data_IF_307430374556
#
_entry.id   IF_307430374556
#
_cell.length_a   1.000
_cell.length_b   1.000
_cell.length_c   1.000
_cell.angle_alpha   90.00
_cell.angle_beta   90.00
_cell.angle_gamma   90.00
#
_symmetry.space_group_name_H-M   'P 1'
#
loop_
_entity.id
_entity.type
_entity.pdbx_description
1 polymer ?
#
# COMPACT_ATOMS: atom_id res chain seq x y z
N UNK A 1 -32.47 68.87 -17.13
CA UNK A 1 -31.41 68.04 -16.39
C UNK A 1 -31.90 66.51 -16.68
N UNK A 2 -31.81 66.21 -17.62
CA UNK A 2 -32.80 64.86 -17.94
C UNK A 2 -31.83 63.78 -19.05
N UNK A 3 -30.40 64.60 -19.80
CA UNK A 3 -29.91 63.95 -20.16
C UNK A 3 -28.19 63.76 -19.97
N UNK A 4 -28.09 63.19 -19.34
CA UNK A 4 -27.06 62.73 -18.55
C UNK A 4 -26.54 61.40 -18.13
N UNK A 5 -27.42 60.64 -18.25
CA UNK A 5 -27.24 59.49 -18.07
C UNK A 5 -27.58 58.12 -18.50
N UNK A 6 -27.88 58.72 -19.80
CA UNK A 6 -27.92 57.72 -21.16
C UNK A 6 -26.89 57.11 -21.46
N UNK A 7 -25.64 57.74 -21.36
CA UNK A 7 -24.03 56.96 -22.13
C UNK A 7 -23.67 55.94 -21.16
N UNK A 8 -23.88 55.43 -20.27
CA UNK A 8 -22.85 54.54 -19.36
C UNK A 8 -23.44 53.17 -19.24
N UNK A 9 -24.33 52.83 -20.16
CA UNK A 9 -24.86 51.64 -19.96
C UNK A 9 -24.75 50.41 -20.95
N UNK A 10 -23.97 50.62 -21.88
CA UNK A 10 -23.75 49.65 -23.00
C UNK A 10 -22.18 49.31 -23.14
N UNK A 11 -22.06 48.53 -22.07
CA UNK A 11 -20.82 47.35 -22.45
C UNK A 11 -21.49 46.13 -22.70
N UNK A 12 -21.18 46.02 -23.92
CA UNK A 12 -21.61 44.43 -24.69
C UNK A 12 -21.08 43.74 -23.85
N UNK A 13 -21.71 42.94 -23.35
CA UNK A 13 -21.51 41.54 -22.17
C UNK A 13 -21.49 40.43 -23.48
N UNK A 14 -20.00 40.19 -23.63
CA UNK A 14 -19.22 38.87 -24.63
C UNK A 14 -20.09 38.09 -23.89
N UNK A 15 -20.89 37.07 -24.38
CA UNK A 15 -21.33 35.86 -23.46
C UNK A 15 -20.34 34.23 -24.49
N UNK A 16 -20.39 33.92 -23.55
CA UNK A 16 -19.67 32.53 -24.45
C UNK A 16 -20.54 31.59 -25.52
N UNK A 17 -19.98 31.78 -26.49
CA UNK A 17 -20.54 30.67 -27.82
C UNK A 17 -20.85 29.24 -27.22
N UNK A 18 -21.83 28.89 -28.17
CA UNK A 18 -21.89 26.76 -27.57
C UNK A 18 -20.73 26.63 -28.08
N UNK A 19 -20.51 27.08 -29.42
CA UNK A 19 -19.01 26.11 -30.03
C UNK A 19 -17.90 25.92 -29.26
N UNK A 20 -17.16 27.53 -28.05
CA UNK A 20 -16.52 27.14 -27.35
C UNK A 20 -17.01 26.34 -26.26
N UNK A 21 -18.27 26.22 -26.02
CA UNK A 21 -17.94 24.94 -24.73
C UNK A 21 -18.05 23.90 -24.92
N UNK A 22 -18.63 23.23 -26.54
CA UNK A 22 -18.26 21.98 -27.21
C UNK A 22 -17.07 21.85 -27.17
N UNK A 23 -16.16 23.13 -28.04
CA UNK A 23 -14.72 22.60 -27.97
C UNK A 23 -13.96 22.38 -26.65
N UNK A 24 -14.23 23.15 -25.61
CA UNK A 24 -13.79 22.56 -24.35
C UNK A 24 -13.81 21.10 -23.80
N UNK A 25 -14.92 21.05 -23.88
CA UNK A 25 -15.26 19.65 -23.10
C UNK A 25 -14.60 18.19 -24.31
N UNK A 26 -15.07 18.54 -25.62
CA UNK A 26 -13.83 17.88 -26.48
C UNK A 26 -12.58 17.82 -26.38
N UNK A 27 -11.53 18.52 -25.55
CA UNK A 27 -10.47 18.81 -24.73
C UNK A 27 -10.41 18.23 -23.98
N UNK A 28 -10.94 18.05 -23.06
CA UNK A 28 -10.98 17.42 -21.44
C UNK A 28 -11.05 15.99 -21.81
N UNK A 29 -12.27 15.63 -22.77
CA UNK A 29 -12.30 14.32 -22.96
C UNK A 29 -11.02 13.56 -23.49
N UNK A 30 -10.30 14.62 -24.42
CA UNK A 30 -9.19 13.60 -24.83
C UNK A 30 -7.52 13.78 -23.72
N UNK A 31 -7.85 14.76 -23.05
CA UNK A 31 -6.76 14.89 -21.89
C UNK A 31 -6.64 13.98 -20.82
N UNK A 32 -8.38 13.70 -20.50
CA UNK A 32 -8.40 13.04 -19.14
C UNK A 32 -8.23 11.16 -19.58
N UNK A 33 -8.46 11.00 -21.02
CA UNK A 33 -8.12 9.68 -21.27
C UNK A 33 -6.38 9.49 -22.03
N UNK A 34 -5.76 10.25 -21.81
CA UNK A 34 -3.94 10.20 -21.67
C UNK A 34 -3.21 10.19 -20.25
N UNK A 35 -4.04 11.11 -19.43
CA UNK A 35 -4.20 11.20 -17.68
C UNK A 35 -4.62 9.92 -17.57
N UNK A 36 -5.08 9.43 -17.40
CA UNK A 36 -6.05 7.97 -17.10
C UNK A 36 -4.47 6.85 -17.05
N UNK A 37 -4.09 6.80 -18.19
CA UNK A 37 -3.42 5.66 -18.59
C UNK A 37 -2.04 5.60 -17.52
N UNK A 38 -1.81 6.95 -17.36
CA UNK A 38 -0.09 7.17 -16.63
C UNK A 38 -0.60 7.12 -15.13
N UNK A 39 -1.64 7.43 -14.56
CA UNK A 39 -1.92 7.77 -13.36
C UNK A 39 -1.66 5.58 -12.70
N UNK A 40 -2.10 4.89 -13.28
CA UNK A 40 -1.77 3.23 -13.01
C UNK A 40 -0.93 3.43 -12.80
N UNK A 41 0.48 3.62 -13.42
CA UNK A 41 1.88 3.69 -12.78
C UNK A 41 2.24 4.06 -11.95
N UNK A 42 2.32 5.24 -11.90
CA UNK A 42 2.23 5.99 -10.38
C UNK A 42 1.67 5.67 -8.99
N UNK A 43 0.45 4.68 -9.57
CA UNK A 43 -0.44 4.22 -8.13
C UNK A 43 0.14 2.74 -7.60
N UNK A 44 1.25 2.07 -8.93
CA UNK A 44 1.49 1.11 -8.94
C UNK A 44 3.17 1.03 -7.44
N UNK A 45 3.48 2.24 -8.07
CA UNK A 45 4.94 2.82 -7.65
C UNK A 45 4.85 3.00 -6.04
N UNK A 46 3.70 4.08 -5.80
CA UNK A 46 3.16 4.42 -4.59
C UNK A 46 3.15 3.37 -3.70
N UNK A 47 2.35 2.64 -4.02
CA UNK A 47 2.02 0.80 -3.10
C UNK A 47 3.30 -0.15 -3.14
N UNK A 48 3.90 0.13 -3.99
CA UNK A 48 5.85 -0.77 -4.26
C UNK A 48 6.40 -0.12 -2.67
N UNK A 49 6.05 1.43 -2.82
CA UNK A 49 7.29 1.78 -1.92
C UNK A 49 6.74 1.71 -0.91
N UNK A 50 5.35 1.78 -0.47
CA UNK A 50 4.76 1.35 0.86
C UNK A 50 5.07 0.05 1.41
N UNK A 51 4.94 -1.16 0.50
CA UNK A 51 5.16 -2.62 1.26
C UNK A 51 6.42 -2.34 1.91
N UNK A 52 7.69 -1.93 0.48
CA UNK A 52 8.65 -1.36 1.03
C UNK A 52 9.24 -1.37 2.68
N UNK A 53 8.48 0.09 3.00
CA UNK A 53 8.08 0.70 3.53
C UNK A 53 7.95 -0.06 5.12
N UNK A 54 6.55 -0.72 4.95
CA UNK A 54 6.15 -1.19 5.82
C UNK A 54 6.93 -2.60 6.28
N UNK A 55 7.85 -3.21 5.44
CA UNK A 55 8.72 -4.36 5.39
C UNK A 55 9.94 -4.17 6.27
N UNK A 56 10.21 -2.67 6.61
CA UNK A 56 11.34 -2.40 6.77
C UNK A 56 10.86 -2.15 8.33
N UNK A 57 9.96 -1.69 8.75
CA UNK A 57 9.31 -1.58 10.17
C UNK A 57 8.86 -3.19 10.71
N UNK A 58 8.46 -3.92 9.83
CA UNK A 58 8.06 -5.00 10.46
C UNK A 58 9.72 -5.68 10.87
N UNK A 59 10.51 -6.23 9.57
CA UNK A 59 11.69 -6.33 10.42
C UNK A 59 12.73 -6.14 11.01
N UNK A 60 12.30 -4.56 11.53
CA UNK A 60 13.04 -3.79 12.41
C UNK A 60 12.13 -4.59 13.97
N UNK A 61 11.03 -4.45 13.97
CA UNK A 61 9.89 -5.15 15.07
C UNK A 61 10.57 -6.02 15.26
N UNK A 62 10.66 -6.85 14.48
CA UNK A 62 10.78 -8.56 15.02
C UNK A 62 12.55 -8.86 15.25
N UNK A 63 13.37 -8.05 14.75
CA UNK A 63 14.66 -8.41 15.35
C UNK A 63 14.75 -7.59 16.63
N UNK A 64 13.92 -6.26 17.08
CA UNK A 64 13.40 -6.12 18.31
C UNK A 64 13.53 -7.65 19.36
N UNK A 65 12.07 -8.08 18.93
CA UNK A 65 11.08 -9.06 19.35
C UNK A 65 12.39 -10.25 19.92
N UNK A 66 13.23 -10.07 19.24
CA UNK A 66 14.08 -11.34 18.99
C UNK A 66 15.27 -10.68 19.88
N UNK A 67 15.60 -9.71 20.06
CA UNK A 67 16.60 -9.19 21.42
C UNK A 67 16.09 -9.46 22.48
N UNK A 68 15.13 -8.96 22.66
CA UNK A 68 14.19 -9.34 23.95
C UNK A 68 13.78 -10.82 24.18
N UNK A 69 13.54 -11.33 23.32
CA UNK A 69 12.66 -13.27 23.55
C UNK A 69 13.75 -14.32 23.41
N UNK A 70 14.88 -14.07 22.54
CA UNK A 70 15.84 -15.11 21.57
C UNK A 70 15.42 -16.11 20.15
N UNK A 71 13.87 -15.70 20.12
CA UNK A 71 13.63 -16.10 19.04
C UNK A 71 12.45 -15.06 18.58
N UNK A 72 11.77 -15.37 17.44
CA UNK A 72 11.11 -14.63 16.43
C UNK A 72 9.50 -15.44 16.92
N UNK A 73 8.88 -14.11 16.87
CA UNK A 73 7.18 -14.88 17.27
C UNK A 73 6.75 -16.04 16.36
N UNK A 74 5.70 -16.34 16.65
CA UNK A 74 5.28 -17.69 15.89
C UNK A 74 4.44 -16.86 14.58
N UNK A 75 4.17 -17.70 13.64
CA UNK A 75 3.42 -17.05 12.32
C UNK A 75 1.79 -17.02 13.14
N UNK A 76 1.04 -17.74 13.58
CA UNK A 76 0.01 -17.42 14.62
C UNK A 76 -0.23 -16.00 15.29
N UNK A 77 0.89 -16.01 15.85
CA UNK A 77 0.79 -14.89 16.52
C UNK A 77 0.73 -13.41 15.66
N UNK A 78 1.32 -13.45 14.62
CA UNK A 78 1.24 -12.40 13.28
C UNK A 78 0.01 -12.70 12.91
N UNK A 79 -0.30 -13.59 12.87
CA UNK A 79 -1.47 -13.58 11.71
C UNK A 79 -2.89 -13.72 12.29
N UNK A 80 -2.72 -12.82 13.48
CA UNK A 80 -3.77 -13.00 14.31
C UNK A 80 -5.05 -11.84 13.55
N UNK A 81 -6.26 -12.62 13.14
CA UNK A 81 -7.44 -11.54 13.22
C UNK A 81 -7.57 -10.03 13.90
N UNK A 82 -7.14 -10.39 15.06
CA UNK A 82 -7.33 -8.85 15.80
C UNK A 82 -5.41 -8.50 16.00
N UNK A 83 -5.67 -7.47 14.59
CA UNK A 83 -3.94 -7.17 15.01
C UNK A 83 -3.43 -6.49 16.10
N UNK A 84 -4.45 -6.65 16.85
CA UNK A 84 -4.33 -5.42 18.31
C UNK A 84 -3.03 -6.09 18.80
N UNK A 85 -3.20 -7.68 19.07
CA UNK A 85 -2.37 -8.47 19.42
C UNK A 85 -1.16 -8.58 19.22
N UNK A 86 -1.07 -9.00 17.52
CA UNK A 86 0.42 -8.76 16.59
C UNK A 86 0.99 -7.60 16.53
N UNK A 87 0.24 -6.86 17.04
CA UNK A 87 0.76 -5.04 17.14
C UNK A 87 1.94 -4.76 18.13
N UNK A 88 1.35 -5.46 19.03
CA UNK A 88 2.01 -5.19 20.73
C UNK A 88 2.57 -6.46 20.94
N UNK A 89 2.61 -7.74 20.20
CA UNK A 89 3.85 -8.73 20.20
C UNK A 89 4.77 -7.78 19.80
N UNK A 90 4.73 -7.26 19.22
CA UNK A 90 6.09 -6.60 18.14
C UNK A 90 6.11 -5.45 18.56
N UNK A 91 5.91 -4.79 19.96
CA UNK A 91 6.25 -3.70 20.78
C UNK A 91 5.57 -2.31 20.38
N UNK A 92 4.14 -2.55 19.95
CA UNK A 92 3.43 -1.38 19.23
C UNK A 92 3.27 -0.94 18.37
N UNK A 93 3.73 -1.53 17.40
CA UNK A 93 3.75 -0.54 15.68
C UNK A 93 2.57 -0.25 15.45
N UNK A 94 2.83 0.59 14.51
CA UNK A 94 1.20 1.14 13.73
C UNK A 94 0.14 -0.25 12.99
N UNK A 95 -1.26 -0.59 13.50
CA UNK A 95 -1.66 -1.14 12.72
C UNK A 95 -1.56 -1.50 11.50
N UNK A 96 -1.69 -0.20 10.56
CA UNK A 96 -1.74 0.19 9.06
C UNK A 96 -0.35 -0.56 8.52
N UNK A 97 0.48 -1.04 9.49
CA UNK A 97 1.82 -2.20 9.01
C UNK A 97 1.41 -3.16 8.52
N UNK A 98 0.57 -3.73 9.03
CA UNK A 98 -0.24 -5.12 9.05
C UNK A 98 -0.98 -5.27 8.06
N UNK A 99 -0.96 -4.25 7.06
CA UNK A 99 -1.82 -4.35 6.27
C UNK A 99 -1.56 -3.92 4.40
N UNK A 100 -2.09 -4.72 3.64
CA UNK A 100 -1.05 -4.51 2.40
C UNK A 100 -1.74 -3.58 1.30
N UNK A 101 -1.14 -2.48 0.75
CA UNK A 101 -1.92 -1.43 0.46
C UNK A 101 -2.93 -2.04 -0.49
N UNK A 102 -2.78 -2.84 -1.30
CA UNK A 102 -3.66 -3.28 -2.13
C UNK A 102 -5.04 -4.88 -1.67
N UNK A 103 -4.89 -4.48 -0.04
CA UNK A 103 -5.57 -5.55 0.37
C UNK A 103 -7.05 -5.53 0.36
N UNK A 104 -8.06 -6.52 0.47
CA UNK A 104 -9.63 -6.46 0.29
C UNK A 104 -9.88 -5.92 1.26
N UNK A 105 -11.03 -5.13 1.19
CA UNK A 105 -11.68 -4.33 1.49
C UNK A 105 -12.02 -4.76 3.24
N UNK A 106 -11.84 -4.14 4.26
CA UNK A 106 -12.28 -4.92 5.66
C UNK A 106 -10.94 -5.67 6.27
N UNK A 107 -9.73 -5.76 5.54
CA UNK A 107 -8.89 -6.51 5.89
C UNK A 107 -8.24 -5.31 7.16
N UNK A 108 -7.94 -6.60 8.27
CA UNK A 108 -6.93 -5.54 9.36
C UNK A 108 -5.70 -6.11 9.66
N UNK A 109 -5.88 -7.67 8.80
CA UNK A 109 -4.09 -8.37 8.94
C UNK A 109 -4.18 -8.74 7.88
N UNK A 110 -2.93 -8.26 6.81
CA UNK A 110 -2.69 -8.98 5.81
C UNK A 110 -1.36 -10.52 5.73
N UNK A 111 -1.05 -10.22 7.42
CA UNK A 111 0.28 -11.17 7.48
C UNK A 111 -0.22 -12.78 7.02
N UNK A 112 0.43 -13.46 6.17
CA UNK A 112 0.00 -15.19 6.23
C UNK A 112 1.18 -16.24 6.65
N UNK A 113 0.32 -17.05 7.04
CA UNK A 113 1.35 -18.32 7.54
C UNK A 113 1.33 -19.26 6.03
N UNK A 114 2.26 -18.89 4.74
CA UNK A 114 1.58 -19.59 3.94
C UNK A 114 3.46 -19.59 3.51
N UNK A 115 4.00 -20.98 3.21
CA UNK A 115 5.07 -21.04 2.60
C UNK A 115 5.13 -20.64 0.67
N UNK A 116 3.86 -20.69 0.45
CA UNK A 116 3.62 -20.37 -0.74
C UNK A 116 4.13 -18.99 -1.62
N UNK A 117 4.29 -18.69 -2.68
CA UNK A 117 4.65 -17.37 -3.47
C UNK A 117 3.33 -16.57 -3.20
N UNK A 118 3.33 -15.01 -2.81
CA UNK A 118 2.08 -14.03 -3.21
C UNK A 118 2.25 -14.22 -4.41
N UNK A 119 0.92 -14.13 -4.93
CA UNK A 119 0.65 -13.93 -6.25
C UNK A 119 -0.03 -12.48 -6.83
N UNK A 120 -0.54 -11.40 -5.78
CA UNK A 120 -0.61 -9.82 -5.75
C UNK A 120 -1.81 -9.85 -5.55
N UNK A 121 -2.91 -10.76 -5.21
CA UNK A 121 -4.22 -10.97 -5.26
C UNK A 121 -4.81 -12.56 -4.42
N UNK A 122 -5.08 -12.16 -3.42
CA UNK A 122 -4.83 -10.99 -2.61
C UNK A 122 -3.75 -10.69 -2.05
N UNK A 123 -3.92 -9.57 -1.20
CA UNK A 123 -2.48 -8.73 -1.24
C UNK A 123 -2.06 -9.25 -0.07
N UNK A 124 -1.09 -10.05 0.13
CA UNK A 124 -0.61 -10.41 1.81
C UNK A 124 0.70 -10.06 1.67
N UNK A 125 1.07 -10.33 3.22
CA UNK A 125 2.69 -10.51 3.64
C UNK A 125 2.84 -12.32 3.97
N UNK A 126 3.68 -12.57 3.38
CA UNK A 126 4.11 -13.87 3.29
C UNK A 126 5.29 -13.71 4.51
N UNK A 127 4.89 -14.49 6.35
CA UNK A 127 5.74 -14.58 6.94
C UNK A 127 5.70 -16.53 7.13
N UNK A 128 7.07 -16.80 7.15
CA UNK A 128 7.25 -18.17 7.07
C UNK A 128 8.77 -18.49 7.70
N UNK A 129 9.56 -19.26 8.26
CA UNK A 129 10.48 -20.15 8.33
C UNK A 129 11.12 -21.14 7.52
N UNK A 130 12.63 -21.50 6.83
CA UNK A 130 12.86 -22.06 6.63
C UNK A 130 13.90 -23.35 7.07
N UNK A 131 13.39 -24.37 7.41
CA UNK A 131 12.54 -25.02 6.90
C UNK A 131 11.23 -24.80 8.01
N UNK A 132 9.99 -25.15 7.08
CA UNK A 132 8.88 -24.84 7.77
C UNK A 132 8.87 -25.21 8.44
N UNK A 133 7.84 -24.82 9.98
CA UNK A 133 7.10 -25.35 11.25
C UNK A 133 5.55 -24.74 11.47
N UNK A 134 5.42 -25.53 12.50
CA UNK A 134 3.98 -25.29 12.91
C UNK A 134 3.71 -23.99 13.08
N UNK A 135 2.37 -23.06 12.28
CA UNK A 135 2.31 -21.84 13.16
C UNK A 135 1.97 -21.23 14.31
N UNK A 136 2.02 -22.27 15.01
CA UNK A 136 2.16 -22.02 16.31
C UNK A 136 3.49 -21.96 17.39
N UNK A 137 4.64 -22.38 16.58
CA UNK A 137 5.81 -22.76 16.71
C UNK A 137 6.79 -21.38 16.73
N UNK A 138 7.45 -20.91 17.67
CA UNK A 138 8.15 -20.12 17.80
C UNK A 138 9.31 -20.44 16.52
N UNK A 139 9.96 -18.93 15.97
CA UNK A 139 10.86 -19.32 14.77
C UNK A 139 12.04 -18.69 15.51
N UNK A 140 13.31 -19.49 14.87
CA UNK A 140 14.55 -18.86 15.00
C UNK A 140 15.17 -18.43 13.28
N UNK A 141 14.72 -18.26 12.62
CA UNK A 141 14.86 -17.81 11.03
C UNK A 141 13.43 -17.85 10.76
N UNK A 142 13.30 -16.31 9.99
CA UNK A 142 12.31 -15.76 9.23
C UNK A 142 12.52 -15.35 7.78
N UNK A 143 11.32 -15.37 7.27
CA UNK A 143 11.56 -14.77 5.37
C UNK A 143 9.91 -14.21 5.43
N UNK A 144 10.13 -12.89 5.19
CA UNK A 144 9.11 -12.37 4.43
C UNK A 144 8.44 -12.03 2.59
N UNK A 145 7.47 -12.27 2.72
CA UNK A 145 7.63 -12.06 1.00
C UNK A 145 6.64 -11.19 0.96
N UNK A 146 6.45 -10.61 -0.26
CA UNK A 146 5.63 -9.67 -0.60
C UNK A 146 5.42 -9.54 -2.34
N UNK A 147 4.36 -9.03 -3.15
CA UNK A 147 4.25 -9.19 -4.63
C UNK A 147 4.20 -7.85 -4.77
N UNK A 148 5.35 -7.47 -5.58
CA UNK A 148 5.55 -6.11 -6.05
C UNK A 148 4.97 -6.00 -7.81
N UNK A 149 4.34 -4.92 -7.31
CA UNK A 149 3.07 -5.01 -8.73
C UNK A 149 4.22 -3.91 -9.53
N UNK A 150 4.77 -3.05 -9.84
CA UNK A 150 6.31 -2.90 -10.57
C UNK A 150 6.85 -3.96 -11.19
N UNK A 151 7.53 -4.84 -10.54
CA UNK A 151 8.61 -6.06 -10.77
C UNK A 151 7.77 -6.97 -11.43
N UNK A 152 6.41 -7.24 -11.01
CA UNK A 152 5.76 -8.71 -11.24
C UNK A 152 6.05 -9.89 -10.81
N UNK A 153 6.76 -9.56 -9.80
CA UNK A 153 7.77 -10.93 -9.28
C UNK A 153 7.62 -10.35 -7.62
N UNK A 154 7.80 -11.85 -6.86
CA UNK A 154 7.83 -11.79 -4.69
C UNK A 154 9.74 -10.87 -4.95
N UNK A 155 9.17 -10.17 -4.10
CA UNK A 155 10.29 -9.24 -2.94
C UNK A 155 10.56 -10.43 -1.95
N UNK A 156 11.40 -10.79 -1.76
CA UNK A 156 11.77 -11.38 -0.24
C UNK A 156 12.79 -10.76 0.42
N UNK A 157 12.34 -10.60 2.02
CA UNK A 157 13.07 -10.10 2.61
C UNK A 157 13.80 -11.29 4.31
N UNK A 158 14.86 -11.37 4.22
CA UNK A 158 14.82 -12.42 5.43
C UNK A 158 15.24 -11.59 6.76
N UNK A 159 15.44 -12.33 7.89
CA UNK A 159 15.89 -11.96 8.93
C UNK A 159 17.17 -11.73 9.25
N UNK A 160 18.10 -10.38 9.14
CA UNK A 160 19.71 -10.69 9.55
C UNK A 160 20.13 -11.55 10.37
N UNK A 161 19.33 -12.90 10.93
CA UNK A 161 20.17 -13.74 11.40
C UNK A 161 19.67 -15.14 10.57
N UNK A 162 18.88 -15.22 9.88
CA UNK A 162 18.37 -16.05 9.23
C UNK A 162 19.93 -16.30 7.62
N UNK A 163 20.92 -15.56 8.20
CA UNK A 163 21.92 -15.39 7.01
C UNK A 163 23.08 -16.52 7.12
N UNK A 164 22.80 -17.48 8.58
CA UNK A 164 24.34 -18.20 8.61
C UNK A 164 23.88 -19.72 7.93
N UNK A 165 24.60 -19.80 7.02
CA UNK A 165 24.80 -21.08 6.07
C UNK A 165 25.16 -22.68 6.88
#
# INVERSE_FOLDING_TARGET
MKQSVSEMLNRKQKGFTLIELVIVVAVIIILTSIAAAGMTIYLKDARDNERAGKMTILVEALERYYDQNGEYPSCAVLSDSNVSSAAQALGGIDLQTFVAPSAEEGTTNSINCSSDQPTGQPDTFNYSSTPAVASNTAMRNYTLRYWSEGNNSVETVMGRRGREP
#
